data_IF_188482479849
#
_entry.id   IF_188482479849
#
_cell.length_a   1.000
_cell.length_b   1.000
_cell.length_c   1.000
_cell.angle_alpha   90.00
_cell.angle_beta   90.00
_cell.angle_gamma   90.00
#
_symmetry.space_group_name_H-M   'P 1'
#
loop_
_entity.id
_entity.type
_entity.pdbx_description
1 polymer ?
#
# COMPACT_ATOMS: atom_id res chain seq x y z
N UNK A 1 -6.84 2.27 8.78
CA UNK A 1 -7.18 1.52 7.43
C UNK A 1 -8.10 0.42 7.95
N UNK A 2 -8.16 -0.48 8.94
CA UNK A 2 -9.13 -1.21 9.57
C UNK A 2 -10.57 -0.62 9.71
N UNK A 3 -11.34 0.60 9.66
CA UNK A 3 -12.41 1.44 9.93
C UNK A 3 -12.70 1.48 8.11
N UNK A 4 -11.65 2.13 7.45
CA UNK A 4 -12.33 1.81 5.97
C UNK A 4 -12.31 0.92 5.40
N UNK A 5 -11.84 -0.20 5.74
CA UNK A 5 -12.11 -1.48 4.91
C UNK A 5 -13.29 -2.21 5.67
N UNK A 6 -13.65 -2.05 6.99
CA UNK A 6 -14.88 -2.70 7.13
C UNK A 6 -15.94 -2.07 6.72
N UNK A 7 -15.90 -0.99 6.59
CA UNK A 7 -17.11 -0.17 6.09
C UNK A 7 -17.41 -0.11 4.42
N UNK A 8 -16.09 -0.80 3.05
CA UNK A 8 -16.35 -1.02 2.05
C UNK A 8 -17.79 -1.16 2.05
N UNK A 9 -18.39 -1.10 0.79
CA UNK A 9 -19.51 -1.23 0.23
C UNK A 9 -19.46 -2.35 -0.71
N UNK A 10 -20.63 -3.31 -1.37
CA UNK A 10 -20.65 -4.19 -2.48
C UNK A 10 -19.67 -3.26 -3.60
N UNK A 11 -19.24 -4.24 -4.63
CA UNK A 11 -18.52 -3.38 -5.38
C UNK A 11 -17.33 -2.33 -5.19
N UNK A 12 -16.48 -2.39 -4.02
CA UNK A 12 -15.69 -1.27 -3.98
C UNK A 12 -14.30 -2.37 -3.79
N UNK A 13 -13.40 -1.69 -4.28
CA UNK A 13 -12.14 -2.01 -4.53
C UNK A 13 -11.09 -1.19 -3.22
N UNK A 14 -10.40 -1.75 -2.39
CA UNK A 14 -9.84 -0.92 -1.75
C UNK A 14 -8.00 -0.95 -2.16
N UNK A 15 -7.14 -0.30 -2.98
CA UNK A 15 -5.65 -0.35 -3.17
C UNK A 15 -5.11 0.38 -1.84
N UNK A 16 -4.03 0.00 -1.25
CA UNK A 16 -2.71 0.31 -0.47
C UNK A 16 -1.87 0.48 -0.65
N UNK A 17 -1.69 1.51 -0.55
CA UNK A 17 -0.19 2.11 -1.28
C UNK A 17 1.07 2.76 0.07
N UNK A 18 2.28 2.47 -0.20
CA UNK A 18 2.99 2.89 0.75
C UNK A 18 4.41 2.18 0.63
N UNK A 19 5.53 3.23 1.11
CA UNK A 19 6.80 2.83 1.30
C UNK A 19 6.86 2.34 2.87
N UNK A 20 7.17 1.44 3.55
CA UNK A 20 7.53 1.07 5.01
C UNK A 20 8.85 1.68 5.15
N UNK A 21 9.70 1.85 4.16
CA UNK A 21 10.92 2.67 4.46
C UNK A 21 10.97 4.08 4.69
N UNK A 22 9.81 4.76 4.16
CA UNK A 22 9.65 6.29 4.89
C UNK A 22 8.60 6.63 5.91
N UNK A 23 8.70 5.08 6.93
CA UNK A 23 8.03 6.02 8.47
C UNK A 23 8.97 6.70 9.18
N UNK A 24 8.61 8.09 9.48
CA UNK A 24 9.30 9.04 9.96
C UNK A 24 9.20 8.90 11.52
N UNK A 25 8.07 7.95 11.63
CA UNK A 25 7.30 8.46 13.47
C UNK A 25 8.06 7.57 14.12
N UNK A 26 8.24 7.55 15.57
CA UNK A 26 8.43 6.71 16.49
C UNK A 26 7.66 5.76 17.18
N UNK A 27 6.28 5.84 16.53
CA UNK A 27 5.31 4.73 16.86
C UNK A 27 4.98 3.79 15.91
N UNK A 28 5.65 3.71 14.81
CA UNK A 28 5.16 2.87 13.99
C UNK A 28 6.22 2.26 13.26
N UNK A 29 6.62 1.23 12.80
CA UNK A 29 7.89 0.76 12.45
C UNK A 29 6.96 -0.26 11.27
N UNK A 30 7.87 -0.79 10.08
CA UNK A 30 8.11 -1.77 9.20
C UNK A 30 6.61 -2.49 9.46
N UNK A 31 6.91 -3.27 10.68
CA UNK A 31 5.79 -4.67 11.15
C UNK A 31 4.65 -4.07 11.75
N UNK A 32 4.75 -3.03 12.36
CA UNK A 32 3.45 -2.37 13.07
C UNK A 32 2.76 -1.59 12.25
N UNK A 33 2.64 -1.24 10.92
CA UNK A 33 1.74 0.05 10.10
C UNK A 33 0.84 -0.80 9.33
N UNK A 34 0.04 0.37 9.61
CA UNK A 34 -1.37 -0.47 8.62
C UNK A 34 -1.29 -1.06 7.81
N UNK A 35 -0.38 -0.85 6.89
CA UNK A 35 0.14 -1.54 5.51
C UNK A 35 0.33 -3.10 5.52
N UNK A 36 1.80 -3.38 6.51
CA UNK A 36 1.48 -4.60 6.89
C UNK A 36 0.46 -5.73 7.88
N UNK A 37 -0.04 -4.84 8.46
CA UNK A 37 -0.83 -5.18 9.15
C UNK A 37 -2.19 -5.80 8.36
N UNK A 38 -2.23 -4.90 6.90
CA UNK A 38 -3.62 -5.62 6.05
C UNK A 38 -2.62 -6.59 5.34
N UNK A 39 -1.83 -6.99 4.96
CA UNK A 39 -1.18 -7.67 4.15
C UNK A 39 -1.30 -9.28 4.95
N UNK A 40 -1.01 -9.28 6.28
CA UNK A 40 -0.51 -10.85 7.25
C UNK A 40 -2.28 -10.97 7.58
N UNK A 41 -3.28 -10.00 7.82
CA UNK A 41 -4.07 -10.27 7.69
C UNK A 41 -4.98 -11.01 6.88
N UNK A 42 -4.88 -10.29 5.11
CA UNK A 42 -5.57 -10.79 4.44
C UNK A 42 -4.70 -11.53 3.43
N UNK A 43 -3.39 -11.88 3.55
CA UNK A 43 -2.84 -13.04 2.56
C UNK A 43 -3.06 -14.55 2.28
N UNK A 44 -3.82 -14.96 2.87
CA UNK A 44 -4.86 -15.77 2.95
C UNK A 44 -6.23 -15.51 2.54
N UNK A 45 -7.01 -14.67 2.50
CA UNK A 45 -8.07 -14.46 1.84
C UNK A 45 -7.96 -14.31 0.39
N UNK A 46 -8.88 -15.22 -0.08
CA UNK A 46 -8.84 -15.64 -1.73
C UNK A 46 -9.07 -14.45 -2.85
N UNK A 47 -9.40 -13.65 -2.00
CA UNK A 47 -10.32 -11.79 -2.94
C UNK A 47 -8.80 -11.42 -2.66
N UNK A 48 -7.60 -10.94 -1.90
CA UNK A 48 -6.76 -9.96 -1.86
C UNK A 48 -5.19 -10.63 -2.88
N UNK A 49 -4.93 -9.53 -2.77
CA UNK A 49 -3.47 -9.49 -3.83
C UNK A 49 -2.29 -8.74 -2.97
N UNK A 50 -1.59 -9.19 -2.71
CA UNK A 50 -0.03 -7.89 -2.24
C UNK A 50 1.18 -8.06 -3.42
N UNK A 51 1.50 -7.07 -3.53
CA UNK A 51 2.65 -7.15 -4.52
C UNK A 51 3.60 -5.79 -3.83
N UNK A 52 4.68 -6.47 -4.13
CA UNK A 52 5.90 -5.65 -3.44
C UNK A 52 6.77 -5.34 -4.95
N UNK A 53 6.73 -4.30 -5.03
CA UNK A 53 7.30 -3.65 -6.00
C UNK A 53 8.96 -3.20 -5.82
N UNK A 54 9.84 -3.85 -6.01
CA UNK A 54 11.41 -4.07 -5.57
C UNK A 54 11.76 -3.00 -5.90
N UNK A 55 11.90 -2.65 -7.14
CA UNK A 55 12.26 -0.74 -7.73
C UNK A 55 11.40 -0.01 -8.05
N UNK A 56 11.41 1.07 -8.22
CA UNK A 56 11.47 2.14 -8.63
C UNK A 56 10.67 2.12 -10.36
N UNK A 57 9.26 1.70 -10.51
CA UNK A 57 8.53 1.50 -11.07
C UNK A 57 7.85 2.91 -11.90
N UNK A 58 8.50 3.43 -12.79
CA UNK A 58 8.19 4.78 -13.47
C UNK A 58 7.70 4.72 -14.61
N UNK A 59 5.99 4.90 -14.55
CA UNK A 59 4.91 5.21 -15.88
C UNK A 59 5.92 6.11 -16.71
N UNK A 60 5.83 6.23 -17.80
CA UNK A 60 6.48 7.16 -19.44
C UNK A 60 5.71 8.10 -18.80
N UNK A 61 4.96 8.78 -18.00
CA UNK A 61 4.35 9.96 -18.02
C UNK A 61 4.90 10.58 -16.60
N UNK A 62 5.33 9.26 -15.33
CA UNK A 62 6.01 9.60 -14.24
C UNK A 62 8.08 10.48 -14.68
N UNK A 63 8.24 9.33 -15.58
CA UNK A 63 9.48 9.84 -16.35
C UNK A 63 10.07 11.35 -17.02
N UNK A 64 8.81 11.48 -17.95
CA UNK A 64 8.46 13.01 -18.24
C UNK A 64 8.55 13.79 -17.23
N UNK A 65 7.49 13.96 -16.20
CA UNK A 65 7.63 14.51 -15.16
C UNK A 65 9.19 15.21 -14.72
N UNK A 66 9.55 13.60 -13.99
CA UNK A 66 11.28 14.33 -13.40
C UNK A 66 12.13 14.81 -14.21
N UNK A 67 11.66 15.24 -15.82
CA UNK A 67 12.74 15.95 -16.21
C UNK A 67 12.14 17.33 -16.93
N UNK A 68 10.75 17.76 -16.46
CA UNK A 68 10.31 19.08 -16.74
C UNK A 68 9.70 19.78 -15.71
N UNK A 69 9.77 18.84 -14.15
CA UNK A 69 9.15 19.72 -12.89
C UNK A 69 10.54 19.53 -12.13
#
# INVERSE_FOLDING_TARGET
>A
MKTLITRAGPGTKIVCLGNVEQIDTPYLTETTSGLTYAVDRFKNWPHSAHITLRRGERSRLADYASEVL
#
